data_IF_990157858195
#
_entry.id   IF_990157858195
#
_cell.length_a   1.000
_cell.length_b   1.000
_cell.length_c   1.000
_cell.angle_alpha   90.00
_cell.angle_beta   90.00
_cell.angle_gamma   90.00
#
_symmetry.space_group_name_H-M   'P 1'
#
loop_
_entity.id
_entity.type
_entity.pdbx_description
1 polymer ?
#
# COMPACT_ATOMS: atom_id res chain seq x y z
N UNK A 1 22.61 3.67 -44.84
CA UNK A 1 24.08 3.38 -43.59
C UNK A 1 24.89 3.09 -44.16
N UNK A 2 26.35 4.13 -44.22
CA UNK A 2 27.38 3.82 -44.76
C UNK A 2 28.32 2.50 -43.76
N UNK A 3 29.46 1.99 -44.66
CA UNK A 3 29.77 0.99 -43.96
C UNK A 3 30.66 1.55 -42.46
N UNK A 4 31.23 2.86 -43.15
CA UNK A 4 31.61 3.56 -41.62
C UNK A 4 30.99 3.52 -41.13
N UNK A 5 29.72 4.07 -40.99
CA UNK A 5 29.03 4.18 -39.85
C UNK A 5 28.45 3.39 -38.68
N UNK A 6 28.54 2.08 -39.71
CA UNK A 6 28.00 0.77 -38.79
C UNK A 6 29.67 0.04 -38.01
N UNK A 7 30.63 0.56 -38.86
CA UNK A 7 31.92 0.19 -37.67
C UNK A 7 32.22 1.04 -36.77
N UNK A 8 31.65 2.69 -37.17
CA UNK A 8 31.50 3.56 -35.80
C UNK A 8 30.68 2.97 -34.67
N UNK A 9 29.42 2.68 -35.17
CA UNK A 9 28.43 1.99 -34.12
C UNK A 9 28.96 0.92 -33.67
N UNK A 10 29.62 -0.31 -34.10
CA UNK A 10 30.13 -1.16 -33.73
C UNK A 10 31.01 -1.02 -31.91
N UNK A 11 32.03 0.12 -32.84
CA UNK A 11 33.06 0.64 -31.99
C UNK A 11 32.60 1.16 -30.83
N UNK A 12 31.82 2.16 -30.38
CA UNK A 12 30.68 2.77 -29.86
C UNK A 12 30.05 1.84 -29.03
N UNK A 13 29.40 0.88 -29.41
CA UNK A 13 29.18 -0.69 -28.55
C UNK A 13 30.20 -1.05 -27.65
N UNK A 14 31.34 -1.54 -28.23
CA UNK A 14 31.96 -2.07 -27.60
C UNK A 14 32.37 -1.51 -26.49
N UNK A 15 33.14 0.02 -26.76
CA UNK A 15 33.56 0.84 -25.75
C UNK A 15 32.33 1.41 -24.66
N UNK A 16 31.13 1.09 -24.78
CA UNK A 16 29.87 1.24 -24.14
C UNK A 16 30.49 0.18 -23.16
N UNK A 17 29.97 -1.24 -23.62
CA UNK A 17 30.14 -2.24 -22.97
C UNK A 17 31.48 -2.75 -21.69
N UNK A 18 32.62 -2.12 -22.34
CA UNK A 18 34.16 -1.66 -21.57
C UNK A 18 33.47 -1.18 -20.22
N UNK A 19 32.88 0.07 -20.62
CA UNK A 19 32.63 1.35 -19.34
C UNK A 19 31.02 0.61 -18.80
N UNK A 20 30.08 -0.02 -19.08
CA UNK A 20 29.36 -0.27 -18.50
C UNK A 20 29.50 -1.26 -16.93
N UNK A 21 30.66 -2.12 -17.13
CA UNK A 21 31.32 -3.21 -16.21
C UNK A 21 31.40 -1.80 -14.54
N UNK A 22 31.88 -1.04 -14.49
CA UNK A 22 32.04 0.50 -13.97
C UNK A 22 31.00 0.76 -13.11
N UNK A 23 29.67 0.42 -13.27
CA UNK A 23 28.46 0.73 -13.24
C UNK A 23 27.99 2.23 -13.70
N UNK A 24 26.95 2.65 -13.28
CA UNK A 24 26.05 3.69 -13.74
C UNK A 24 26.91 5.25 -12.93
N UNK A 25 26.98 5.70 -14.07
CA UNK A 25 28.30 7.15 -12.98
C UNK A 25 27.04 7.87 -12.46
N UNK A 26 27.58 8.61 -11.65
CA UNK A 26 26.64 9.68 -10.68
C UNK A 26 25.87 10.40 -11.65
N UNK A 27 24.80 10.25 -12.09
CA UNK A 27 24.06 11.48 -12.63
C UNK A 27 23.15 12.02 -11.94
N UNK A 28 22.98 13.63 -12.12
CA UNK A 28 22.03 14.48 -11.21
C UNK A 28 20.80 14.20 -11.56
N UNK A 29 19.94 14.39 -10.22
CA UNK A 29 18.30 13.83 -10.66
C UNK A 29 17.78 14.76 -11.65
N UNK A 30 17.70 16.07 -11.94
CA UNK A 30 17.09 16.75 -13.41
C UNK A 30 17.51 16.13 -14.74
N UNK A 31 18.86 15.60 -14.52
CA UNK A 31 19.25 14.59 -16.09
C UNK A 31 18.88 13.31 -16.04
N UNK A 32 18.71 12.58 -14.60
CA UNK A 32 18.35 10.94 -14.73
C UNK A 32 17.61 10.72 -15.83
N UNK A 33 16.53 11.51 -16.48
CA UNK A 33 15.57 10.98 -17.32
C UNK A 33 16.02 11.15 -18.77
N UNK A 34 16.98 11.62 -19.08
CA UNK A 34 17.68 12.22 -20.05
C UNK A 34 18.58 10.94 -20.42
N UNK A 35 19.10 10.96 -19.37
CA UNK A 35 20.46 9.59 -19.25
C UNK A 35 20.15 8.75 -19.35
N UNK A 36 18.60 7.98 -18.62
CA UNK A 36 18.26 6.71 -19.27
C UNK A 36 17.37 6.75 -20.52
N UNK A 37 16.98 7.67 -20.78
CA UNK A 37 16.72 7.62 -22.25
C UNK A 37 17.96 7.09 -23.43
N UNK A 38 18.79 7.44 -22.99
CA UNK A 38 19.80 7.48 -23.81
C UNK A 38 20.82 6.21 -24.24
N UNK A 39 20.85 5.69 -22.33
CA UNK A 39 21.55 4.36 -21.82
C UNK A 39 20.52 3.22 -21.17
N UNK A 40 19.42 3.65 -21.46
CA UNK A 40 18.75 2.45 -20.57
C UNK A 40 17.80 1.55 -21.45
N UNK A 41 18.40 1.73 -22.87
CA UNK A 41 17.78 0.67 -24.06
C UNK A 41 18.89 -0.59 -23.57
N UNK A 42 18.02 -1.78 -23.62
CA UNK A 42 18.28 -2.86 -23.12
C UNK A 42 19.07 -3.18 -21.98
N UNK A 43 18.45 -3.69 -20.95
CA UNK A 43 19.00 -5.05 -20.63
C UNK A 43 17.80 -4.84 -19.24
N UNK A 44 16.71 -5.94 -19.68
CA UNK A 44 16.09 -7.05 -18.76
C UNK A 44 15.58 -6.99 -17.66
N UNK A 45 15.13 -5.44 -17.03
CA UNK A 45 13.63 -5.85 -16.00
C UNK A 45 13.11 -4.50 -16.40
N UNK A 46 11.68 -4.86 -16.27
CA UNK A 46 10.59 -3.66 -16.12
C UNK A 46 10.74 -2.57 -14.96
N UNK A 47 11.68 -2.11 -15.28
CA UNK A 47 11.75 -1.06 -13.94
C UNK A 47 12.12 0.04 -14.10
N UNK A 48 10.62 0.05 -14.50
CA UNK A 48 10.26 1.68 -14.37
C UNK A 48 8.89 1.58 -14.81
N UNK A 49 7.96 0.66 -14.34
CA UNK A 49 6.43 0.33 -14.68
C UNK A 49 6.24 1.56 -13.34
N UNK A 50 5.37 2.67 -14.33
CA UNK A 50 5.14 3.36 -13.02
C UNK A 50 3.70 3.66 -12.67
N UNK A 51 4.21 2.80 -11.30
CA UNK A 51 2.94 2.64 -10.65
C UNK A 51 1.91 3.37 -9.92
N UNK A 52 2.23 4.69 -10.83
CA UNK A 52 0.71 5.88 -10.42
C UNK A 52 -0.47 5.06 -11.03
N UNK A 53 -0.57 3.87 -11.77
CA UNK A 53 -1.98 4.34 -12.55
C UNK A 53 -2.21 3.25 -11.70
N UNK A 54 -1.81 2.30 -11.22
CA UNK A 54 -2.47 1.26 -10.15
C UNK A 54 -2.26 1.56 -9.05
N UNK A 55 -2.27 2.45 -8.30
CA UNK A 55 -2.31 3.01 -7.44
C UNK A 55 -3.64 4.17 -7.40
N UNK A 56 -3.79 4.68 -8.51
CA UNK A 56 -4.71 5.63 -8.81
C UNK A 56 -6.05 4.60 -8.86
N UNK A 57 -5.80 3.41 -9.55
CA UNK A 57 -7.22 2.73 -9.78
C UNK A 57 -8.03 2.34 -8.53
N UNK A 58 -6.59 1.29 -7.61
CA UNK A 58 -7.01 0.66 -6.49
C UNK A 58 -7.51 1.86 -6.13
N UNK A 59 -7.38 3.60 -5.68
CA UNK A 59 -7.59 4.17 -4.77
C UNK A 59 -9.08 4.54 -5.05
N UNK A 60 -9.60 4.33 -6.51
CA UNK A 60 -10.98 5.03 -6.82
C UNK A 60 -11.61 3.61 -6.54
N UNK A 61 -11.18 2.49 -6.97
CA UNK A 61 -11.73 0.87 -6.35
C UNK A 61 -11.88 1.44 -4.61
N UNK A 62 -11.07 1.40 -4.21
CA UNK A 62 -11.12 1.16 -2.58
C UNK A 62 -12.71 2.32 -2.17
N UNK A 63 -12.43 3.59 -2.65
CA UNK A 63 -13.33 4.38 -2.39
C UNK A 63 -14.63 4.02 -2.91
N UNK A 64 -14.68 3.41 -4.12
CA UNK A 64 -16.17 2.88 -4.52
C UNK A 64 -16.75 2.08 -3.38
N UNK A 65 -15.74 0.98 -3.07
CA UNK A 65 -16.62 0.36 -2.28
C UNK A 65 -16.63 0.46 -0.91
N UNK A 66 -16.17 1.53 -0.50
CA UNK A 66 -16.39 2.22 1.00
C UNK A 66 -17.46 3.04 0.55
N UNK A 67 -17.93 4.00 -0.55
CA UNK A 67 -19.38 4.30 -0.61
C UNK A 67 -20.34 3.59 -0.99
N UNK A 68 -20.16 2.45 -1.34
CA UNK A 68 -21.39 1.56 -1.21
C UNK A 68 -21.45 0.84 -0.29
N UNK A 69 -20.23 0.24 0.78
CA UNK A 69 -20.56 0.17 1.95
C UNK A 69 -21.56 1.51 3.22
N UNK A 70 -21.14 2.43 2.63
CA UNK A 70 -21.78 3.40 3.57
C UNK A 70 -23.32 3.23 2.99
N UNK A 71 -23.36 3.72 2.24
CA UNK A 71 -25.15 3.52 1.11
C UNK A 71 -25.44 2.25 1.53
N UNK A 72 -25.13 1.33 1.29
CA UNK A 72 -25.82 0.14 2.07
C UNK A 72 -25.75 -0.24 3.41
N UNK A 73 -25.03 1.07 4.45
CA UNK A 73 -25.42 1.04 5.59
C UNK A 73 -24.71 -0.24 6.30
N UNK A 74 -23.99 -0.85 5.66
CA UNK A 74 -23.27 -1.86 6.45
C UNK A 74 -22.64 -1.92 7.91
N UNK A 75 -24.07 -2.27 8.79
CA UNK A 75 -23.59 -2.29 9.95
C UNK A 75 -22.40 -3.10 10.42
N UNK A 76 -21.99 -2.80 10.23
CA UNK A 76 -20.29 -3.16 11.39
C UNK A 76 -20.85 -2.59 12.68
N UNK A 77 -21.05 -3.54 13.42
CA UNK A 77 -21.67 -3.50 14.70
C UNK A 77 -22.86 -3.21 14.88
N UNK A 78 -24.00 -4.15 14.14
CA UNK A 78 -25.26 -4.18 15.04
C UNK A 78 -24.65 -5.10 16.35
N UNK A 79 -23.71 -4.11 17.31
CA UNK A 79 -23.84 -4.80 19.11
C UNK A 79 -25.09 -3.34 18.80
N UNK A 80 -25.87 -3.93 19.03
CA UNK A 80 -27.72 -3.47 19.57
C UNK A 80 -26.67 -2.97 20.66
N UNK A 81 -26.48 -1.66 21.33
CA UNK A 81 -26.26 -0.95 22.36
C UNK A 81 -27.12 -1.37 23.58
N UNK A 82 -28.59 -1.28 22.88
CA UNK A 82 -30.07 -1.69 23.85
C UNK A 82 -30.06 -3.25 24.47
N UNK A 83 -29.09 -4.09 24.06
CA UNK A 83 -28.49 -5.71 24.24
C UNK A 83 -27.76 -5.49 25.48
N UNK A 84 -26.94 -4.53 25.20
CA UNK A 84 -25.77 -4.30 26.17
C UNK A 84 -26.24 -3.74 27.28
N UNK A 85 -27.07 -2.52 27.35
CA UNK A 85 -27.59 -1.94 28.33
C UNK A 85 -28.59 -2.98 29.07
N UNK A 86 -29.42 -3.87 28.34
CA UNK A 86 -30.36 -5.00 29.12
C UNK A 86 -30.22 -6.08 29.93
N UNK A 87 -28.81 -6.13 29.36
CA UNK A 87 -27.43 -7.18 30.02
C UNK A 87 -27.10 -7.02 31.25
N UNK A 88 -26.65 -5.23 31.63
CA UNK A 88 -26.15 -4.86 32.56
C UNK A 88 -27.32 -4.64 33.33
N UNK A 89 -28.71 -4.21 33.15
CA UNK A 89 -29.81 -4.33 33.72
C UNK A 89 -30.72 -5.69 34.59
N UNK A 90 -30.27 -6.47 34.25
CA UNK A 90 -30.25 -7.91 34.90
C UNK A 90 -29.29 -8.37 35.87
N UNK A 91 -27.88 -7.54 36.01
CA UNK A 91 -27.39 -7.96 37.11
C UNK A 91 -27.67 -7.62 38.04
N UNK A 92 -28.70 -6.44 38.57
CA UNK A 92 -28.85 -6.22 40.03
C UNK A 92 -29.13 -6.98 41.18
N UNK A 93 -29.63 -8.30 40.52
CA UNK A 93 -29.70 -9.14 41.63
C UNK A 93 -29.03 -9.97 42.29
N UNK A 94 -27.95 -10.04 41.64
CA UNK A 94 -26.57 -10.68 42.38
C UNK A 94 -26.21 -10.02 43.88
N UNK A 95 -25.94 -8.39 43.33
CA UNK A 95 -25.67 -7.79 43.90
C UNK A 95 -26.11 -7.44 45.25
N UNK A 96 -27.35 -7.25 45.60
CA UNK A 96 -28.62 -7.00 46.11
C UNK A 96 -28.16 -8.42 47.05
N UNK A 97 -28.58 -9.82 46.96
CA UNK A 97 -28.27 -10.83 47.34
C UNK A 97 -26.94 -10.97 47.83
N UNK A 98 -25.75 -10.61 47.56
CA UNK A 98 -24.29 -10.46 48.00
C UNK A 98 -24.49 -9.37 49.32
N UNK A 99 -24.80 -8.14 49.36
CA UNK A 99 -25.07 -7.09 50.37
C UNK A 99 -25.97 -7.94 51.41
N UNK A 100 -27.48 -8.24 51.32
CA UNK A 100 -27.88 -9.10 51.90
C UNK A 100 -27.62 -10.28 53.25
N UNK A 101 -26.18 -10.99 52.13
CA UNK A 101 -25.66 -12.11 52.86
C UNK A 101 -24.26 -11.46 53.71
N UNK A 102 -24.02 -9.97 53.20
CA UNK A 102 -22.94 -9.60 54.43
C UNK A 102 -23.20 -9.22 55.36
N UNK A 103 -24.96 -8.21 55.43
CA UNK A 103 -25.61 -7.64 56.48
C UNK A 103 -26.14 -9.16 57.71
N UNK A 104 -26.67 -10.26 56.84
CA UNK A 104 -27.01 -11.22 58.06
C UNK A 104 -25.95 -12.20 58.67
N UNK A 105 -24.21 -11.68 58.23
CA UNK A 105 -23.08 -11.74 59.13
C UNK A 105 -22.83 -11.41 59.91
N UNK A 106 -23.17 -10.09 60.33
CA UNK A 106 -22.77 -8.60 60.72
C UNK A 106 -23.79 -8.42 61.86
N UNK A 107 -24.62 -8.82 61.78
CA UNK A 107 -25.75 -8.79 62.70
C UNK A 107 -25.57 -10.59 63.74
#
# INVERSE_FOLDING_TARGET
MNETEKRRQQLLREARSQYRDKGIPAVHPRYRAAYQSLYDETDDLPENSSSFGIRTVLCILLFALFVIADDKGAAVMQVDSTVLTEQIQKEPESVTTFLENIKAWND
#
